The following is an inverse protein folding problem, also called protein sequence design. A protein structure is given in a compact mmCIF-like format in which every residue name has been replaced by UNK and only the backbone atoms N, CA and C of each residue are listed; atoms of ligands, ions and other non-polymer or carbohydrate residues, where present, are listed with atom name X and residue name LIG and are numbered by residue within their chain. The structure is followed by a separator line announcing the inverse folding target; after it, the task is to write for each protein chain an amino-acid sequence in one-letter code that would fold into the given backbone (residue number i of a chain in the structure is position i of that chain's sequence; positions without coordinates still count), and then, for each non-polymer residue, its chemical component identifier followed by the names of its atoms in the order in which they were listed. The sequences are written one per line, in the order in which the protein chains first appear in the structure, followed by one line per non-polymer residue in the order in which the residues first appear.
data_IF_060296264254
#
_entry.id   IF_060296264254
#
_cell.length_a   1.000
_cell.length_b   1.000
_cell.length_c   1.000
_cell.angle_alpha   90.00
_cell.angle_beta   90.00
_cell.angle_gamma   90.00
#
_symmetry.space_group_name_H-M   'P 1'
#
loop_
_entity.id
_entity.type
_entity.pdbx_description
1 polymer ?
#
# COMPACT_ATOMS: atom_id res chain seq x y z
N UNK A 1 19.32 -7.20 8.24
CA UNK A 1 18.58 -7.90 7.05
C UNK A 1 18.74 -6.96 5.81
N UNK A 2 18.97 -7.41 4.76
CA UNK A 2 19.04 -6.38 3.84
C UNK A 2 17.43 -6.43 3.12
N UNK A 3 17.70 -5.19 2.43
CA UNK A 3 16.34 -4.70 1.99
C UNK A 3 15.17 -5.58 1.43
N UNK A 4 16.15 -6.31 0.63
CA UNK A 4 15.95 -7.52 -0.45
C UNK A 4 15.69 -8.39 0.46
N UNK A 5 16.06 -9.27 1.30
CA UNK A 5 16.06 -10.21 2.60
C UNK A 5 14.41 -9.57 3.18
N UNK A 6 14.17 -8.30 3.58
CA UNK A 6 12.86 -8.16 3.95
C UNK A 6 11.73 -8.13 3.26
N UNK A 7 12.06 -7.87 2.11
CA UNK A 7 11.07 -7.49 1.13
C UNK A 7 10.83 -9.81 1.05
N UNK A 8 11.39 -10.49 0.81
CA UNK A 8 11.49 -11.69 0.50
C UNK A 8 10.41 -12.64 2.00
N UNK A 9 10.47 -11.51 2.93
CA UNK A 9 9.69 -12.13 4.21
C UNK A 9 8.63 -11.86 4.13
N UNK A 10 8.53 -10.52 2.89
CA UNK A 10 6.82 -9.86 3.13
C UNK A 10 6.33 -10.86 2.01
N UNK A 11 6.91 -11.32 1.23
CA UNK A 11 6.59 -12.29 -0.22
C UNK A 11 5.87 -13.15 0.60
N UNK A 12 6.65 -13.72 1.65
CA UNK A 12 6.56 -15.61 2.21
C UNK A 12 5.50 -15.15 2.88
N UNK A 13 5.04 -14.38 4.11
CA UNK A 13 3.22 -13.95 4.65
C UNK A 13 2.69 -14.02 3.57
N UNK A 14 2.62 -12.93 2.55
CA UNK A 14 1.68 -12.81 1.14
C UNK A 14 1.80 -13.55 0.56
N UNK A 15 2.38 -13.91 0.07
CA UNK A 15 2.06 -15.32 -1.11
C UNK A 15 1.75 -14.80 -2.32
N UNK A 16 0.82 -14.97 -3.34
CA UNK A 16 0.05 -14.75 -3.92
C UNK A 16 -0.33 -12.96 -4.02
N UNK A 17 -0.89 -12.72 -2.91
CA UNK A 17 -0.96 -11.36 -2.23
C UNK A 17 -0.08 -10.24 -2.39
N UNK A 18 1.01 -10.46 -2.61
CA UNK A 18 2.46 -9.82 -2.62
C UNK A 18 2.93 -10.00 -3.98
N UNK A 19 3.58 -8.52 -4.32
CA UNK A 19 3.58 -8.86 -6.49
C UNK A 19 4.98 -7.62 -6.16
N UNK A 20 6.00 -7.98 -6.96
CA UNK A 20 7.07 -7.56 -7.78
C UNK A 20 7.02 -7.27 -8.83
N UNK A 21 6.00 -7.30 -9.97
CA UNK A 21 6.20 -7.59 -11.17
C UNK A 21 6.05 -5.97 -11.61
N UNK A 22 6.93 -5.64 -12.50
CA UNK A 22 6.71 -4.03 -13.03
C UNK A 22 5.36 -3.78 -13.27
N UNK A 23 4.70 -4.61 -14.29
CA UNK A 23 2.96 -4.17 -14.49
C UNK A 23 2.18 -3.79 -13.60
N UNK A 24 2.60 -4.23 -12.24
CA UNK A 24 1.70 -3.44 -10.73
C UNK A 24 2.05 -2.76 -9.85
N UNK A 25 3.60 -2.30 -10.09
CA UNK A 25 4.25 -1.58 -9.84
C UNK A 25 4.19 -0.41 -10.43
N UNK A 26 4.43 -0.14 -11.53
CA UNK A 26 3.47 0.95 -12.51
C UNK A 26 1.95 1.51 -12.18
N UNK A 27 1.65 0.34 -12.15
CA UNK A 27 0.22 0.66 -11.88
C UNK A 27 -0.23 1.26 -10.10
N UNK A 28 1.08 1.21 -9.93
CA UNK A 28 0.78 1.29 -8.21
C UNK A 28 1.76 2.31 -7.92
N UNK A 29 2.25 3.24 -9.00
CA UNK A 29 3.00 4.27 -9.07
C UNK A 29 3.04 6.02 -8.86
N UNK A 30 1.41 5.80 -9.48
CA UNK A 30 0.42 7.21 -9.29
C UNK A 30 -0.96 7.20 -8.49
N UNK A 31 -1.32 8.45 -8.38
CA UNK A 31 -3.13 8.24 -8.20
C UNK A 31 -3.69 9.01 -9.28
N UNK A 32 -5.00 9.44 -8.93
CA UNK A 32 -5.44 10.42 -10.08
C UNK A 32 -5.15 11.68 -11.03
N UNK A 33 -4.06 12.02 -10.02
CA UNK A 33 -3.25 13.77 -10.15
C UNK A 33 -1.87 13.11 -11.03
N UNK A 34 -1.69 13.82 -11.90
CA UNK A 34 0.21 14.10 -12.63
C UNK A 34 0.33 14.61 -12.22
N UNK A 35 2.21 14.05 -12.03
CA UNK A 35 3.44 14.83 -11.43
C UNK A 35 3.66 15.80 -12.61
N UNK A 36 4.06 17.10 -12.94
CA UNK A 36 4.45 17.81 -13.30
C UNK A 36 5.73 17.30 -14.22
N UNK A 37 6.27 17.25 -15.45
CA UNK A 37 7.37 15.97 -16.39
C UNK A 37 8.55 16.91 -15.33
N UNK A 38 8.43 18.13 -15.13
CA UNK A 38 9.68 18.61 -14.16
C UNK A 38 9.79 17.94 -13.01
N UNK A 39 9.00 17.61 -12.41
CA UNK A 39 9.23 16.69 -10.90
C UNK A 39 9.24 15.31 -11.19
N UNK A 40 8.70 14.75 -12.38
CA UNK A 40 9.17 12.97 -13.04
C UNK A 40 10.59 12.90 -12.75
N UNK A 41 11.04 14.06 -13.24
CA UNK A 41 12.68 13.53 -13.49
C UNK A 41 13.73 13.42 -12.23
N UNK A 42 13.29 14.19 -10.61
CA UNK A 42 13.49 14.33 -9.66
C UNK A 42 12.84 13.28 -8.84
N UNK A 43 11.73 12.55 -9.20
CA UNK A 43 11.19 11.97 -8.44
C UNK A 43 10.73 10.51 -8.23
N UNK A 44 11.67 9.46 -8.36
CA UNK A 44 11.00 8.05 -8.30
C UNK A 44 9.73 7.48 -7.53
N UNK A 45 8.60 7.76 -7.86
CA UNK A 45 7.38 7.11 -7.46
C UNK A 45 7.29 5.44 -7.72
N UNK A 46 7.94 5.01 -8.16
CA UNK A 46 8.09 3.27 -8.52
C UNK A 46 8.25 2.28 -7.17
N UNK A 47 7.02 1.88 -6.25
CA UNK A 47 7.21 1.23 -5.28
C UNK A 47 8.24 0.07 -5.85
N UNK A 48 8.31 -0.50 -4.31
CA UNK A 48 9.17 -2.13 -4.95
C UNK A 48 8.69 -3.00 -4.29
N UNK A 49 7.11 -2.89 -4.16
CA UNK A 49 6.64 -4.07 -3.78
C UNK A 49 4.58 -3.62 -3.79
N UNK A 50 4.05 -4.43 -3.87
CA UNK A 50 2.75 -3.90 -3.53
C UNK A 50 1.63 -5.52 -3.18
N UNK A 51 1.22 -5.34 -1.11
CA UNK A 51 0.43 -6.33 -0.83
C UNK A 51 -0.62 -6.20 -0.74
N UNK A 52 -1.74 -6.51 -0.10
CA UNK A 52 -3.36 -6.96 -0.20
C UNK A 52 -3.22 -7.55 1.39
N UNK A 53 -3.55 -7.08 2.52
CA UNK A 53 -3.47 -7.66 3.28
C UNK A 53 -5.02 -7.83 3.44
N UNK A 54 -5.74 -8.96 3.89
CA UNK A 54 -7.06 -9.61 4.38
C UNK A 54 -7.35 -8.99 5.51
N UNK A 55 -6.75 -9.39 6.67
CA UNK A 55 -6.70 -9.00 7.95
C UNK A 55 -5.68 -8.38 8.72
N UNK A 56 -6.37 -7.31 9.73
CA UNK A 56 -5.45 -6.89 10.94
C UNK A 56 -4.63 -7.38 11.30
N UNK A 57 -4.48 -8.84 12.02
CA UNK A 57 -3.13 -9.64 12.10
C UNK A 57 -2.11 -9.57 10.94
N UNK A 58 -2.80 -9.54 9.63
CA UNK A 58 -1.40 -9.41 8.87
C UNK A 58 -1.12 -8.33 8.61
N UNK A 59 -1.90 -7.53 8.74
CA UNK A 59 -1.52 -5.77 8.76
C UNK A 59 -0.10 -5.63 9.83
N UNK A 60 -0.84 -6.11 10.85
CA UNK A 60 0.13 -5.62 12.22
C UNK A 60 1.70 -6.34 12.06
N UNK A 61 1.11 -7.36 11.58
CA UNK A 61 2.67 -7.93 11.24
C UNK A 61 3.65 -7.57 10.00
N UNK A 62 2.85 -6.92 8.87
CA UNK A 62 3.73 -6.29 8.19
C UNK A 62 4.27 -4.68 8.62
N UNK A 63 3.38 -3.83 9.49
CA UNK A 63 4.07 -3.01 9.82
C UNK A 63 4.90 -3.17 10.52
N UNK A 64 5.07 -4.36 11.90
CA UNK A 64 6.19 -4.51 12.27
C UNK A 64 7.51 -4.95 12.00
N UNK A 65 7.63 -5.86 10.94
CA UNK A 65 8.26 -6.01 10.01
C UNK A 65 8.93 -4.91 9.02
N UNK A 66 8.16 -3.99 8.69
CA UNK A 66 8.66 -2.70 7.89
C UNK A 66 9.17 -1.88 8.72
N UNK A 67 8.61 -1.69 10.05
CA UNK A 67 9.20 -0.59 10.84
C UNK A 67 10.92 -1.55 11.63
N UNK A 68 10.82 -3.07 11.62
CA UNK A 68 12.20 -3.24 12.07
C UNK A 68 13.16 -3.21 11.04
N UNK A 69 12.91 -2.93 9.93
CA UNK A 69 13.76 -3.37 8.72
C UNK A 69 13.95 -1.75 8.03
N UNK A 70 13.43 -0.69 8.58
CA UNK A 70 12.88 0.45 7.88
C UNK A 70 12.24 0.86 6.76
N UNK A 71 11.34 0.18 6.37
CA UNK A 71 10.49 0.16 4.85
C UNK A 71 9.44 0.68 5.00
N UNK A 72 9.69 1.66 3.99
CA UNK A 72 8.15 2.78 3.87
C UNK A 72 7.19 1.62 3.51
N UNK A 73 6.16 1.79 3.91
CA UNK A 73 4.62 1.85 3.84
C UNK A 73 3.80 3.17 3.29
N UNK A 74 3.19 2.55 2.24
CA UNK A 74 2.04 3.35 1.20
C UNK A 74 0.98 2.78 1.61
N UNK A 75 -0.15 3.72 2.60
CA UNK A 75 -1.39 2.70 2.52
C UNK A 75 -2.25 3.01 1.05
N UNK A 76 -3.02 2.43 0.57
CA UNK A 76 -3.29 3.14 -0.76
C UNK A 76 -4.98 2.39 -0.40
N UNK A 77 -6.07 3.02 -0.75
CA UNK A 77 -7.40 2.80 -0.71
C UNK A 77 -7.54 2.63 -2.30
N UNK A 78 -9.00 3.44 -3.14
CA UNK A 78 -8.88 3.69 -4.07
C UNK A 78 -8.20 4.95 -4.89
N UNK A 79 -7.48 5.40 -4.34
CA UNK A 79 -6.43 6.00 -4.90
C UNK A 79 -7.25 7.35 -5.94
N UNK A 80 -8.37 7.91 -5.47
CA UNK A 80 -9.35 8.89 -5.73
C UNK A 80 -8.57 10.40 -5.92
N UNK A 81 -7.81 10.37 -5.10
CA UNK A 81 -7.05 11.68 -4.89
C UNK A 81 -5.81 11.88 -5.40
N UNK A 82 -6.07 13.29 -6.30
CA UNK A 82 -4.98 13.62 -6.93
C UNK A 82 -3.81 14.43 -6.36
N UNK A 83 -3.69 14.51 -4.90
CA UNK A 83 -2.92 15.42 -3.98
C UNK A 83 -1.54 14.50 -3.58
N UNK A 84 -1.40 13.03 -4.31
CA UNK A 84 -0.18 12.21 -3.73
C UNK A 84 -0.05 11.78 -2.60
N UNK A 85 -1.14 11.83 -1.56
CA UNK A 85 -1.15 10.41 -0.43
C UNK A 85 -0.96 8.97 -0.82
N UNK A 86 -1.93 8.95 -1.73
CA UNK A 86 -1.05 7.67 -2.28
C UNK A 86 -0.11 7.24 -3.30
N UNK A 87 0.74 8.55 -3.33
CA UNK A 87 1.78 8.11 -4.08
C UNK A 87 3.48 7.21 -3.65
N UNK A 88 3.78 6.48 -3.66
CA UNK A 88 5.28 5.92 -2.89
C UNK A 88 6.30 7.02 -3.17
N UNK A 89 6.54 8.04 -2.98
CA UNK A 89 7.77 8.96 -3.42
C UNK A 89 8.88 8.29 -2.89
N UNK A 90 8.53 7.44 -1.87
CA UNK A 90 10.24 7.28 -1.17
C UNK A 90 10.11 5.69 -1.23
N UNK A 91 9.96 5.14 -2.74
CA UNK A 91 9.54 3.87 -2.87
C UNK A 91 9.31 2.87 -1.69
N UNK A 92 9.52 1.72 -1.36
CA UNK A 92 8.90 0.72 -0.13
C UNK A 92 7.79 -0.21 -0.70
N UNK A 93 6.94 -0.26 -0.09
CA UNK A 93 5.76 -1.03 0.16
C UNK A 93 4.35 -0.45 -0.03
N UNK A 94 3.25 -0.71 -0.76
CA UNK A 94 2.15 -0.04 -1.47
C UNK A 94 1.07 -1.16 -0.87
N UNK A 95 0.49 -0.83 0.10
CA UNK A 95 -0.07 -1.89 0.77
C UNK A 95 -1.80 -1.50 0.38
N UNK A 96 -1.98 -2.20 -0.81
CA UNK A 96 -3.51 -2.18 -1.12
C UNK A 96 -4.78 -2.70 0.13
N UNK A 97 -5.41 -1.87 0.30
CA UNK A 97 -6.45 -2.41 1.41
C UNK A 97 -7.64 -2.60 0.61
N UNK A 98 -7.69 -2.73 -0.64
CA UNK A 98 -8.75 -3.02 -1.14
C UNK A 98 -9.80 -4.62 -0.58
N UNK A 99 -8.49 -5.68 -0.27
CA UNK A 99 -9.25 -7.36 0.75
C UNK A 99 -9.49 -6.66 1.62
N UNK A 100 -9.21 -5.25 2.51
CA UNK A 100 -9.87 -4.98 3.72
C UNK A 100 -11.05 -4.53 4.09
N UNK A 101 -12.31 -4.38 2.84
CA UNK A 101 -13.82 -3.65 2.80
C UNK A 101 -14.34 -4.62 3.34
N UNK A 102 -16.27 -3.92 3.77
CA UNK A 102 -17.05 -4.37 4.01
C UNK A 102 -17.66 -3.36 5.28
N UNK A 103 -19.09 -3.27 5.22
CA UNK A 103 -19.50 -2.56 6.28
C UNK A 103 -19.90 -3.88 7.52
N UNK A 104 -19.62 -3.51 8.74
CA UNK A 104 -19.25 -3.93 10.15
C UNK A 104 -20.94 -4.21 10.86
N UNK A 105 -21.40 -2.48 10.38
CA UNK A 105 -22.54 -2.23 11.42
C UNK A 105 -23.18 -1.04 10.69
N UNK A 106 -24.66 -1.51 10.71
CA UNK A 106 -25.51 0.09 10.78
C UNK A 106 -25.70 0.36 11.39
N UNK A 107 -26.31 1.49 12.10
CA UNK A 107 -27.19 2.41 13.07
C UNK A 107 -28.00 2.92 12.29
N UNK A 108 -29.26 2.79 12.30
CA UNK A 108 -29.99 3.46 11.78
C UNK A 108 -30.41 4.62 12.73
N UNK A 109 -30.73 4.08 14.43
CA UNK A 109 -30.99 5.47 14.94
C UNK A 109 -29.88 6.63 15.38
N UNK A 110 -28.56 6.12 15.00
CA UNK A 110 -27.46 7.16 15.37
C UNK A 110 -27.37 7.46 13.81
N UNK A 111 -28.19 7.41 13.09
CA UNK A 111 -27.09 7.59 11.41
C UNK A 111 -26.13 7.49 11.25
N UNK A 112 -25.31 6.33 11.52
CA UNK A 112 -23.87 5.95 11.42
C UNK A 112 -23.51 4.34 10.43
N UNK A 113 -22.76 4.64 9.68
CA UNK A 113 -22.36 3.09 9.19
C UNK A 113 -20.72 2.89 9.77
N UNK A 114 -20.03 1.38 10.25
CA UNK A 114 -19.31 1.61 10.61
C UNK A 114 -18.55 0.25 9.54
N UNK A 115 -17.03 1.00 8.86
CA UNK A 115 -16.38 0.53 7.71
C UNK A 115 -15.14 -0.08 8.25
N UNK A 116 -14.23 -1.37 7.67
CA UNK A 116 -13.19 -1.69 7.62
C UNK A 116 -12.14 -0.60 7.11
#
# INVERSE_FOLDING_TARGET
MSKDDALRAIEELFGNRASRTQVRRVAYSHDMGTLPDVVKKFVNTMPDMIVQPETEEELCQLVALASKENIPLVPRGSASSGYGGAVPASGGVVVDLYRMRGLTKIDEQAMTATAK
#
